data_IF_297101590813
#
_entry.id   IF_297101590813
#
_cell.length_a   1.000
_cell.length_b   1.000
_cell.length_c   1.000
_cell.angle_alpha   90.00
_cell.angle_beta   90.00
_cell.angle_gamma   90.00
#
_symmetry.space_group_name_H-M   'P 1'
#
loop_
_entity.id
_entity.type
_entity.pdbx_description
1 polymer ?
#
# COMPACT_ATOMS: atom_id res chain seq x y z
N UNK A 1 -11.84 -20.35 1.39
CA UNK A 1 -12.65 -18.88 1.39
C UNK A 1 -14.15 -18.80 1.86
N UNK A 2 -14.43 -20.01 1.41
CA UNK A 2 -16.22 -20.28 1.73
C UNK A 2 -16.29 -20.46 2.90
N UNK A 3 -15.75 -20.95 3.77
CA UNK A 3 -15.41 -21.26 5.20
C UNK A 3 -14.99 -19.70 6.22
N UNK A 4 -13.92 -18.77 5.08
CA UNK A 4 -14.24 -17.67 6.32
C UNK A 4 -15.00 -16.49 5.94
N UNK A 5 -16.11 -16.45 4.55
CA UNK A 5 -17.01 -16.14 4.69
C UNK A 5 -18.13 -16.41 5.18
N UNK A 6 -18.36 -17.33 5.88
CA UNK A 6 -19.80 -18.19 6.16
C UNK A 6 -19.07 -17.62 7.75
N UNK A 7 -17.67 -17.49 8.41
CA UNK A 7 -17.55 -17.21 9.35
C UNK A 7 -17.59 -15.42 9.50
N UNK A 8 -17.61 -14.78 8.87
CA UNK A 8 -17.23 -13.66 8.73
C UNK A 8 -19.34 -13.11 8.82
N UNK A 9 -20.34 -13.84 8.15
CA UNK A 9 -21.65 -14.03 8.23
C UNK A 9 -22.28 -14.10 9.86
N UNK A 10 -21.33 -15.37 10.20
CA UNK A 10 -21.57 -15.53 11.51
C UNK A 10 -21.16 -14.39 12.62
N UNK A 11 -19.98 -14.00 12.48
CA UNK A 11 -19.72 -12.97 13.55
C UNK A 11 -20.17 -11.55 13.48
N UNK A 12 -21.16 -11.30 12.22
CA UNK A 12 -22.13 -10.46 12.30
C UNK A 12 -23.24 -10.45 12.37
N UNK A 13 -24.01 -11.95 12.39
CA UNK A 13 -25.29 -12.44 12.58
C UNK A 13 -25.28 -12.28 14.57
N UNK A 14 -24.06 -12.54 15.06
CA UNK A 14 -23.49 -12.68 16.60
C UNK A 14 -23.81 -10.83 17.13
N UNK A 15 -23.05 -9.70 16.58
CA UNK A 15 -23.29 -8.60 16.94
C UNK A 15 -24.48 -7.93 16.76
N UNK A 16 -25.59 -8.35 15.62
CA UNK A 16 -26.84 -7.89 15.95
C UNK A 16 -26.91 -6.30 14.69
N UNK A 17 -27.90 -6.63 14.14
CA UNK A 17 -28.16 -5.50 12.71
C UNK A 17 -27.66 -3.78 13.37
N UNK A 18 -28.67 -3.31 14.66
CA UNK A 18 -28.34 -2.36 14.86
C UNK A 18 -27.12 -1.94 16.16
N UNK A 19 -26.99 -3.09 16.81
CA UNK A 19 -25.11 -2.95 17.71
C UNK A 19 -24.23 -2.49 16.76
N UNK A 20 -24.18 -3.39 15.35
CA UNK A 20 -23.13 -2.99 14.50
C UNK A 20 -22.78 -1.78 13.83
N UNK A 21 -24.16 -1.11 13.52
CA UNK A 21 -24.30 0.32 13.18
C UNK A 21 -24.20 1.32 13.83
N UNK A 22 -24.60 0.94 15.18
CA UNK A 22 -24.28 2.07 16.45
C UNK A 22 -22.33 1.97 16.51
N UNK A 23 -22.09 0.47 16.47
CA UNK A 23 -20.47 0.84 17.02
C UNK A 23 -19.73 1.28 15.62
N UNK A 24 -20.38 0.87 14.64
CA UNK A 24 -19.50 1.22 13.48
C UNK A 24 -19.66 3.10 13.58
N UNK A 25 -20.51 3.66 13.55
CA UNK A 25 -20.76 5.14 14.13
C UNK A 25 -19.87 5.79 15.05
N UNK A 26 -19.74 4.92 16.30
CA UNK A 26 -18.81 5.46 17.09
C UNK A 26 -17.20 5.22 16.85
N UNK A 27 -16.87 4.13 16.25
CA UNK A 27 -15.45 3.97 16.01
C UNK A 27 -15.01 4.94 14.72
N UNK A 28 -16.14 5.33 13.92
CA UNK A 28 -16.06 6.33 12.71
C UNK A 28 -16.19 7.25 13.19
N UNK A 29 -16.26 8.04 14.15
CA UNK A 29 -16.83 9.27 15.10
C UNK A 29 -17.28 9.95 13.86
N UNK A 30 -18.71 9.21 13.18
CA UNK A 30 -20.00 10.29 12.60
C UNK A 30 -19.82 11.29 13.33
N UNK A 31 -20.47 12.44 12.44
CA UNK A 31 -20.44 13.84 12.85
C UNK A 31 -22.16 13.51 12.88
N UNK A 32 -22.83 14.28 13.06
CA UNK A 32 -24.82 14.66 13.14
C UNK A 32 -25.10 12.98 13.12
N UNK A 33 -24.62 12.21 14.11
CA UNK A 33 -25.71 11.08 14.15
C UNK A 33 -26.22 11.01 14.88
N UNK A 34 -27.85 10.57 13.57
CA UNK A 34 -28.85 9.81 14.69
C UNK A 34 -28.99 8.49 14.85
N UNK A 35 -29.33 7.95 16.09
CA UNK A 35 -29.50 7.07 16.34
C UNK A 35 -30.26 5.80 15.96
N UNK A 36 -31.71 7.03 16.13
CA UNK A 36 -33.49 6.51 15.67
C UNK A 36 -32.95 6.06 13.90
N UNK A 37 -32.42 7.09 13.37
CA UNK A 37 -32.22 6.61 11.89
C UNK A 37 -31.41 5.94 11.38
N UNK A 38 -30.43 6.01 12.10
CA UNK A 38 -28.58 5.15 11.81
C UNK A 38 -28.15 5.80 10.06
N UNK A 39 -28.00 7.51 10.51
CA UNK A 39 -27.49 8.24 9.75
C UNK A 39 -26.21 9.50 10.20
N UNK A 40 -25.16 9.78 9.13
CA UNK A 40 -24.76 10.23 9.73
C UNK A 40 -23.89 11.16 8.79
N UNK A 41 -22.80 12.30 8.81
CA UNK A 41 -22.26 13.11 8.15
C UNK A 41 -21.26 12.21 7.52
N UNK A 42 -20.64 12.18 6.56
CA UNK A 42 -19.21 11.04 6.32
C UNK A 42 -18.29 11.61 6.76
N UNK A 43 -17.41 10.82 7.66
CA UNK A 43 -15.77 11.06 8.03
C UNK A 43 -14.96 11.34 6.94
N UNK A 44 -14.93 11.32 5.62
CA UNK A 44 -14.53 11.19 5.07
C UNK A 44 -14.43 12.86 4.45
N UNK A 45 -15.89 13.66 4.39
CA UNK A 45 -16.19 14.46 3.98
C UNK A 45 -16.41 15.78 4.52
N UNK A 46 -16.38 16.88 4.48
CA UNK A 46 -16.50 18.42 4.91
C UNK A 46 -18.26 18.69 5.37
N UNK A 47 -18.81 17.79 4.11
CA UNK A 47 -20.16 17.96 4.32
C UNK A 47 -20.68 17.93 5.83
N UNK A 48 -22.12 18.79 5.82
CA UNK A 48 -22.74 18.38 6.97
C UNK A 48 -24.04 17.89 6.75
N UNK A 49 -24.54 17.32 5.63
CA UNK A 49 -25.67 17.15 5.38
C UNK A 49 -25.22 14.90 5.63
N UNK A 50 -26.21 13.99 6.15
CA UNK A 50 -26.70 13.06 6.39
C UNK A 50 -26.05 12.21 4.79
N UNK A 51 -24.99 12.10 4.96
CA UNK A 51 -24.17 10.92 3.59
C UNK A 51 -23.83 9.94 3.83
N UNK A 52 -23.71 9.44 4.99
CA UNK A 52 -23.54 8.13 5.78
C UNK A 52 -24.86 7.34 6.40
N UNK A 53 -25.38 6.32 5.52
CA UNK A 53 -26.67 5.86 5.94
C UNK A 53 -26.23 4.56 5.66
N UNK A 54 -27.19 4.08 6.72
CA UNK A 54 -26.78 2.33 7.51
C UNK A 54 -27.86 1.41 6.39
N UNK A 55 -27.15 0.37 5.37
CA UNK A 55 -28.01 -0.53 4.86
C UNK A 55 -28.32 -2.28 6.03
N UNK A 56 -29.41 -2.36 6.23
CA UNK A 56 -29.66 -3.28 6.76
C UNK A 56 -29.20 -4.61 6.10
N UNK A 57 -29.30 -4.49 4.96
CA UNK A 57 -29.29 -6.04 4.38
C UNK A 57 -28.07 -6.28 3.75
N UNK A 58 -27.22 -5.22 4.01
CA UNK A 58 -25.60 -5.85 3.59
C UNK A 58 -24.67 -5.84 5.02
N UNK A 59 -25.24 -5.23 6.08
CA UNK A 59 -24.65 -4.74 6.95
C UNK A 59 -23.96 -4.14 7.02
N UNK A 60 -23.91 -2.95 6.45
CA UNK A 60 -22.47 -1.78 6.03
C UNK A 60 -23.17 -0.24 6.12
N UNK A 61 -22.78 1.40 6.48
CA UNK A 61 -23.02 2.17 5.54
C UNK A 61 -22.40 2.15 4.12
N UNK A 62 -23.21 2.90 3.37
CA UNK A 62 -22.71 3.64 2.21
C UNK A 62 -23.07 4.68 2.39
N UNK A 63 -21.51 5.57 2.34
CA UNK A 63 -21.36 6.68 1.77
C UNK A 63 -21.39 7.27 0.49
N UNK A 64 -22.58 8.22 0.33
CA UNK A 64 -23.03 8.59 -0.83
C UNK A 64 -21.85 9.70 -1.38
N UNK A 65 -20.84 10.23 -0.41
CA UNK A 65 -20.46 11.20 -0.91
C UNK A 65 -19.05 11.17 -1.48
N UNK A 66 -18.89 9.08 -1.33
CA UNK A 66 -17.95 8.78 -1.87
C UNK A 66 -17.70 7.69 -2.81
N UNK A 67 -18.96 6.90 -2.58
CA UNK A 67 -19.57 5.90 -2.63
C UNK A 67 -19.28 4.57 -2.49
N UNK A 68 -18.48 5.03 -1.18
CA UNK A 68 -18.01 3.73 -0.85
C UNK A 68 -19.07 2.69 1.06
N UNK A 69 -18.39 1.45 0.69
CA UNK A 69 -19.16 1.13 1.70
C UNK A 69 -18.47 0.39 3.28
N UNK A 70 -18.58 0.37 4.30
CA UNK A 70 -17.69 0.45 5.54
C UNK A 70 -18.60 -0.33 6.13
N UNK A 71 -18.63 -1.71 6.21
CA UNK A 71 -18.34 -2.70 7.37
C UNK A 71 -18.05 -2.33 8.63
N UNK A 72 -18.41 -3.55 9.40
CA UNK A 72 -17.70 -3.38 11.16
C UNK A 72 -16.01 -3.63 11.14
N UNK A 73 -15.60 -4.44 9.82
CA UNK A 73 -14.45 -4.87 9.94
C UNK A 73 -13.41 -3.54 9.04
N UNK A 74 -14.30 -2.65 8.49
CA UNK A 74 -13.41 -1.39 7.40
C UNK A 74 -13.17 -0.37 9.09
N UNK A 75 -14.84 -0.55 9.98
CA UNK A 75 -14.24 0.24 11.09
C UNK A 75 -13.25 0.27 12.02
N UNK A 76 -13.23 -1.15 12.22
CA UNK A 76 -12.47 -1.42 12.94
C UNK A 76 -10.49 -1.04 11.98
N UNK A 77 -10.21 -1.70 11.16
CA UNK A 77 -9.28 -0.86 10.04
C UNK A 77 -9.03 0.69 10.41
N UNK A 78 -10.00 1.16 10.29
CA UNK A 78 -10.05 2.63 10.25
C UNK A 78 -9.97 3.43 11.90
N UNK A 79 -10.78 3.04 12.60
CA UNK A 79 -10.13 3.32 14.29
C UNK A 79 -9.02 2.88 14.54
N UNK A 80 -8.21 1.81 14.69
CA UNK A 80 -6.94 1.23 14.86
C UNK A 80 -6.09 1.26 14.38
N UNK A 81 -6.21 1.64 12.58
CA UNK A 81 -5.04 1.66 11.89
C UNK A 81 -4.28 0.18 11.61
N UNK A 82 -5.63 -0.73 11.48
CA UNK A 82 -5.38 -2.12 11.26
C UNK A 82 -5.44 -2.60 9.72
N UNK A 83 -4.83 -3.90 9.83
CA UNK A 83 -4.94 -3.97 8.41
C UNK A 83 -6.37 -5.56 8.93
N UNK A 84 -6.76 -5.63 7.49
CA UNK A 84 -7.73 -6.22 6.81
C UNK A 84 -7.76 -7.85 7.94
N UNK A 85 -6.41 -8.24 8.19
CA UNK A 85 -6.60 -9.49 8.95
C UNK A 85 -6.50 -9.07 10.46
N UNK A 86 -6.13 -8.12 10.72
CA UNK A 86 -6.19 -7.68 11.88
C UNK A 86 -7.14 -7.33 12.41
N UNK A 87 -7.83 -6.82 11.94
CA UNK A 87 -9.36 -5.86 12.32
C UNK A 87 -10.22 -7.27 11.97
N UNK A 88 -10.04 -8.34 10.87
CA UNK A 88 -10.84 -9.70 11.63
C UNK A 88 -10.79 -10.16 12.30
N UNK A 89 -9.59 -10.40 12.64
CA UNK A 89 -9.03 -11.49 14.30
C UNK A 89 -10.00 -10.73 14.83
N UNK A 90 -9.99 -9.43 15.47
CA UNK A 90 -10.24 -8.40 16.65
C UNK A 90 -11.91 -8.85 16.31
N UNK A 91 -12.16 -9.39 15.29
CA UNK A 91 -14.22 -9.64 15.07
C UNK A 91 -14.17 -10.90 15.66
N UNK A 92 -13.68 -11.83 15.01
CA UNK A 92 -13.79 -12.87 15.47
C UNK A 92 -13.20 -13.25 17.33
N UNK A 93 -12.19 -12.79 17.48
CA UNK A 93 -11.56 -12.53 19.10
C UNK A 93 -13.07 -12.58 19.59
N UNK A 94 -13.53 -11.03 19.29
CA UNK A 94 -14.87 -10.58 20.16
C UNK A 94 -15.73 -11.40 19.84
N UNK A 95 -16.15 -12.53 19.13
CA UNK A 95 -17.25 -13.00 18.87
C UNK A 95 -17.32 -14.60 19.90
N UNK A 96 -15.84 -14.58 20.04
CA UNK A 96 -15.43 -16.13 20.18
C UNK A 96 -15.49 -17.22 18.98
N UNK A 97 -15.33 -16.61 18.22
CA UNK A 97 -15.04 -17.47 16.93
C UNK A 97 -14.11 -17.69 16.62
N UNK A 98 -13.58 -19.29 17.01
CA UNK A 98 -12.51 -19.86 16.50
C UNK A 98 -11.91 -20.04 15.05
N UNK A 99 -11.02 -19.42 14.35
CA UNK A 99 -9.81 -19.46 13.48
C UNK A 99 -9.21 -19.77 12.86
N UNK A 100 -8.50 -20.45 12.47
CA UNK A 100 -7.28 -20.50 12.34
C UNK A 100 -6.49 -19.26 10.97
N UNK A 101 -6.12 -18.26 11.57
CA UNK A 101 -5.88 -17.03 10.41
C UNK A 101 -4.51 -17.38 9.48
N UNK A 102 -3.53 -18.04 10.04
CA UNK A 102 -2.73 -18.89 8.87
C UNK A 102 -3.14 -19.79 7.85
N UNK A 103 -4.16 -20.47 8.24
CA UNK A 103 -4.79 -21.65 7.43
C UNK A 103 -5.81 -20.21 6.30
N UNK A 104 -6.54 -19.68 6.76
CA UNK A 104 -7.45 -18.52 6.15
C UNK A 104 -6.78 -17.98 5.73
N UNK A 105 -5.60 -16.80 5.80
CA UNK A 105 -5.32 -16.09 5.13
C UNK A 105 -3.94 -16.61 4.59
N UNK A 106 -3.39 -17.40 5.53
CA UNK A 106 -2.00 -17.94 4.44
C UNK A 106 -2.25 -19.43 3.74
N UNK A 107 -2.19 -19.04 2.36
CA UNK A 107 -2.19 -20.43 1.92
C UNK A 107 -1.73 -21.70 2.35
N UNK A 108 -2.06 -22.53 2.73
CA UNK A 108 -1.63 -23.88 2.69
C UNK A 108 -1.37 -24.65 2.11
N UNK A 109 -0.39 -24.09 1.48
CA UNK A 109 0.85 -24.80 0.84
C UNK A 109 0.76 -26.55 0.70
N UNK A 110 0.30 -26.78 1.48
CA UNK A 110 -0.07 -28.37 1.36
C UNK A 110 -1.48 -28.83 0.79
N UNK A 111 -2.49 -28.21 1.13
CA UNK A 111 -3.77 -28.55 0.26
C UNK A 111 -3.89 -27.71 -1.24
N UNK A 112 -3.09 -26.55 -1.66
CA UNK A 112 -3.12 -26.18 -2.54
C UNK A 112 -2.24 -27.40 -3.76
N UNK A 113 -0.55 -27.51 -2.87
CA UNK A 113 0.11 -28.54 -3.58
C UNK A 113 -0.18 -29.99 -3.87
N UNK A 114 -1.11 -30.81 -3.17
CA UNK A 114 -1.67 -31.73 -3.14
C UNK A 114 -2.69 -32.29 -4.59
N UNK A 115 -3.04 -31.09 -4.81
CA UNK A 115 -3.93 -31.03 -6.31
C UNK A 115 -3.22 -30.09 -6.90
N UNK A 116 -1.92 -29.77 -6.86
CA UNK A 116 -1.12 -28.93 -8.12
C UNK A 116 -0.47 -29.89 -9.26
N UNK A 117 -0.77 -29.71 -10.33
CA UNK A 117 -0.11 -30.75 -11.49
C UNK A 117 1.14 -29.35 -11.49
N UNK A 118 2.39 -29.87 -10.95
CA UNK A 118 3.46 -28.77 -11.42
C UNK A 118 3.63 -29.12 -12.89
N UNK A 119 3.90 -28.17 -13.39
CA UNK A 119 5.01 -28.10 -14.65
C UNK A 119 5.82 -28.68 -14.67
N UNK A 120 5.98 -29.10 -16.45
CA UNK A 120 7.22 -30.07 -16.85
C UNK A 120 8.20 -28.96 -17.62
N UNK A 121 9.14 -29.13 -17.60
CA UNK A 121 10.07 -28.53 -18.08
C UNK A 121 10.26 -28.81 -19.64
N UNK A 122 9.39 -28.34 -20.69
CA UNK A 122 9.11 -28.83 -22.07
C UNK A 122 10.26 -28.06 -23.15
N UNK A 123 11.20 -27.75 -22.63
CA UNK A 123 12.12 -26.75 -23.62
C UNK A 123 12.75 -27.69 -24.93
N UNK A 124 12.80 -27.58 -25.28
CA UNK A 124 13.97 -28.22 -26.74
C UNK A 124 15.45 -27.69 -26.21
N UNK A 125 16.31 -28.47 -26.39
CA UNK A 125 17.39 -28.33 -26.49
C UNK A 125 18.09 -27.07 -27.72
N UNK A 126 17.81 -26.91 -28.64
CA UNK A 126 17.78 -26.21 -29.92
C UNK A 126 17.28 -24.49 -29.33
N UNK A 127 17.90 -23.76 -28.49
CA UNK A 127 16.77 -22.73 -28.02
C UNK A 127 17.27 -21.08 -29.04
N UNK A 128 18.27 -21.56 -30.06
CA UNK A 128 18.71 -20.47 -31.15
C UNK A 128 17.21 -19.26 -31.20
N UNK A 129 16.44 -19.68 -31.23
CA UNK A 129 15.10 -18.65 -31.86
C UNK A 129 15.17 -17.42 -30.78
N UNK A 130 14.68 -18.42 -29.56
CA UNK A 130 14.49 -17.70 -27.89
C UNK A 130 15.83 -16.80 -27.70
N UNK A 131 17.14 -17.49 -28.14
CA UNK A 131 17.68 -16.10 -28.10
C UNK A 131 18.31 -15.17 -29.27
N UNK A 132 18.07 -15.74 -30.33
CA UNK A 132 18.13 -14.49 -31.11
C UNK A 132 16.80 -13.08 -31.11
N UNK A 133 15.68 -13.77 -30.48
CA UNK A 133 14.71 -12.94 -30.28
C UNK A 133 15.47 -11.93 -28.95
N UNK A 134 16.23 -12.79 -27.77
CA UNK A 134 15.88 -12.02 -26.95
C UNK A 134 17.44 -10.98 -27.03
N UNK A 135 17.85 -11.73 -28.07
CA UNK A 135 19.65 -10.60 -28.36
C UNK A 135 18.85 -8.96 -28.90
N UNK A 136 17.57 -9.48 -29.77
CA UNK A 136 17.34 -8.40 -30.78
C UNK A 136 16.19 -7.04 -29.46
N UNK A 137 16.11 -7.80 -28.36
CA UNK A 137 15.72 -6.93 -27.09
C UNK A 137 17.25 -6.55 -26.25
N UNK A 138 18.01 -6.45 -26.51
CA UNK A 138 19.40 -6.07 -26.33
C UNK A 138 20.02 -7.37 -24.79
N UNK A 139 19.56 -8.11 -24.98
CA UNK A 139 19.75 -9.20 -23.89
C UNK A 139 21.20 -10.06 -23.85
N UNK A 140 22.41 -10.13 -23.03
CA UNK A 140 23.50 -10.39 -22.80
C UNK A 140 23.24 -12.17 -23.11
N UNK A 141 23.80 -13.16 -23.51
CA UNK A 141 24.03 -14.47 -23.65
C UNK A 141 24.30 -14.67 -22.18
N UNK A 142 25.09 -14.32 -21.12
CA UNK A 142 25.15 -14.63 -19.74
C UNK A 142 23.70 -13.89 -18.84
N UNK A 143 22.75 -12.94 -19.50
CA UNK A 143 21.25 -12.99 -18.98
C UNK A 143 20.54 -14.22 -19.14
N UNK A 144 20.69 -14.28 -20.08
CA UNK A 144 19.59 -15.45 -20.88
C UNK A 144 20.33 -16.99 -20.33
N UNK A 145 21.21 -16.84 -20.47
CA UNK A 145 21.60 -18.28 -19.06
C UNK A 145 21.30 -18.37 -17.89
N UNK A 146 21.70 -16.96 -17.17
CA UNK A 146 21.39 -16.63 -16.08
C UNK A 146 19.59 -17.35 -15.42
N UNK A 147 19.08 -16.80 -16.46
CA UNK A 147 17.06 -16.85 -16.16
C UNK A 147 17.20 -18.00 -16.35
N UNK A 148 17.85 -19.53 -17.64
CA UNK A 148 17.56 -20.87 -17.48
C UNK A 148 16.04 -20.37 -18.66
N UNK A 149 16.60 -19.78 -20.01
CA UNK A 149 15.10 -19.23 -20.80
C UNK A 149 15.48 -20.24 -21.72
N UNK A 150 14.59 -21.64 -22.04
CA UNK A 150 13.96 -22.56 -22.54
C UNK A 150 13.43 -21.92 -24.22
N UNK A 151 12.81 -22.52 -24.96
CA UNK A 151 12.34 -22.84 -25.91
C UNK A 151 11.48 -23.43 -26.18
N UNK A 152 9.93 -23.18 -26.87
CA UNK A 152 9.31 -24.43 -27.34
C UNK A 152 9.42 -25.15 -29.03
N UNK A 153 8.61 -26.17 -29.20
CA UNK A 153 9.03 -26.66 -30.37
C UNK A 153 8.80 -25.78 -31.37
N UNK A 154 7.77 -24.75 -31.39
CA UNK A 154 7.38 -23.24 -32.09
C UNK A 154 8.53 -22.36 -32.09
N UNK A 155 8.97 -22.24 -31.44
CA UNK A 155 10.23 -21.11 -31.03
C UNK A 155 9.91 -20.33 -30.56
N UNK A 156 9.07 -20.41 -29.48
CA UNK A 156 8.41 -19.54 -28.28
C UNK A 156 9.40 -19.33 -27.08
N UNK A 157 9.37 -18.34 -26.61
CA UNK A 157 9.97 -18.16 -25.68
C UNK A 157 9.56 -18.68 -24.29
N UNK A 158 10.35 -19.72 -23.71
CA UNK A 158 9.97 -20.30 -22.38
C UNK A 158 10.54 -19.56 -20.85
N UNK A 159 9.81 -19.16 -20.31
CA UNK A 159 10.17 -18.60 -18.57
C UNK A 159 9.86 -19.55 -17.71
N UNK A 160 10.47 -19.98 -16.49
CA UNK A 160 10.65 -20.71 -15.96
C UNK A 160 10.28 -20.15 -14.78
N UNK A 161 9.48 -20.24 -13.38
CA UNK A 161 9.44 -19.43 -12.57
C UNK A 161 9.51 -20.78 -11.30
N UNK A 162 9.98 -20.73 -10.87
CA UNK A 162 11.28 -21.22 -9.40
C UNK A 162 10.57 -20.64 -8.19
N UNK A 163 9.93 -21.95 -7.16
CA UNK A 163 9.73 -21.25 -5.79
C UNK A 163 11.36 -20.87 -5.47
N UNK A 164 11.08 -20.01 -3.96
CA UNK A 164 11.97 -19.52 -3.36
C UNK A 164 13.16 -20.79 -2.63
N UNK A 165 12.89 -22.11 -3.32
CA UNK A 165 13.82 -23.38 -3.32
C UNK A 165 14.69 -23.58 -4.29
N UNK A 166 13.96 -22.80 -5.33
CA UNK A 166 14.58 -23.48 -6.88
C UNK A 166 13.29 -24.34 -7.03
N UNK A 167 12.33 -25.04 -7.17
CA UNK A 167 11.95 -25.66 -7.62
C UNK A 167 10.74 -25.27 -8.67
N UNK A 168 10.71 -25.69 -9.87
CA UNK A 168 9.74 -25.19 -10.99
C UNK A 168 8.56 -25.55 -10.92
N UNK A 169 7.93 -24.45 -10.31
CA UNK A 169 6.14 -23.91 -10.05
C UNK A 169 5.45 -23.46 -10.99
N UNK A 170 5.86 -22.83 -12.08
CA UNK A 170 5.40 -22.22 -13.31
C UNK A 170 6.22 -22.23 -14.54
N UNK A 171 5.80 -22.23 -15.65
CA UNK A 171 6.11 -21.85 -16.65
C UNK A 171 5.31 -20.99 -17.67
N UNK A 172 5.96 -19.94 -18.27
CA UNK A 172 5.22 -18.57 -18.97
C UNK A 172 5.87 -18.78 -20.43
N UNK A 173 5.43 -18.97 -21.54
CA UNK A 173 5.80 -18.55 -22.49
C UNK A 173 5.69 -17.25 -23.51
N UNK A 174 6.12 -16.77 -24.19
CA UNK A 174 5.75 -15.58 -24.91
C UNK A 174 6.36 -15.78 -26.30
N UNK A 175 5.56 -15.02 -27.48
CA UNK A 175 5.33 -15.55 -28.93
C UNK A 175 6.84 -14.35 -29.07
N UNK A 176 7.52 -15.33 -29.69
CA UNK A 176 9.14 -14.96 -30.43
C UNK A 176 8.77 -13.89 -31.83
N UNK A 177 7.48 -13.67 -31.89
CA UNK A 177 7.02 -12.83 -32.91
C UNK A 177 5.62 -12.25 -33.08
N UNK A 178 5.61 -11.55 -33.80
CA UNK A 178 4.47 -10.16 -33.65
C UNK A 178 2.67 -11.01 -33.80
N UNK A 179 2.21 -10.59 -32.64
CA UNK A 179 1.07 -11.62 -32.64
C UNK A 179 -0.34 -10.69 -33.42
N UNK A 180 -1.21 -11.53 -33.80
CA UNK A 180 -2.77 -10.51 -34.69
C UNK A 180 -3.03 -9.80 -32.91
N UNK A 181 -3.82 -8.73 -33.47
CA UNK A 181 -4.65 -8.13 -32.89
C UNK A 181 -5.25 -8.52 -32.11
N UNK A 182 -5.68 -8.52 -30.39
CA UNK A 182 -6.74 -9.41 -29.98
C UNK A 182 -5.75 -10.66 -29.10
N UNK A 183 -4.82 -11.02 -29.81
CA UNK A 183 -4.55 -12.08 -29.33
C UNK A 183 -3.34 -12.00 -27.87
N UNK A 184 -2.67 -12.85 -27.10
CA UNK A 184 -2.10 -12.52 -25.65
C UNK A 184 -1.14 -12.91 -26.65
N UNK A 185 0.39 -11.77 -26.31
CA UNK A 185 1.48 -11.92 -26.13
C UNK A 185 2.14 -13.26 -25.44
N UNK A 186 1.45 -13.29 -24.06
CA UNK A 186 1.95 -14.62 -23.35
C UNK A 186 0.76 -15.67 -22.94
N UNK A 187 0.95 -16.92 -22.43
CA UNK A 187 0.38 -18.00 -22.15
C UNK A 187 1.28 -18.80 -21.05
N UNK A 188 0.00 -19.15 -20.53
CA UNK A 188 0.67 -20.14 -19.26
C UNK A 188 0.91 -22.15 -20.02
N UNK A 189 1.41 -22.61 -18.95
CA UNK A 189 1.39 -23.91 -19.22
C UNK A 189 0.42 -24.49 -18.56
N UNK A 190 -0.54 -24.96 -18.74
CA UNK A 190 -1.59 -25.30 -17.74
C UNK A 190 -2.38 -24.71 -16.90
N UNK A 191 -2.45 -24.58 -15.52
CA UNK A 191 -3.39 -23.68 -14.97
C UNK A 191 -2.72 -23.37 -13.88
N UNK A 192 -1.49 -21.88 -13.85
CA UNK A 192 -0.89 -22.03 -12.64
C UNK A 192 -1.58 -21.05 -11.60
N UNK A 193 -2.49 -21.10 -11.93
CA UNK A 193 -3.26 -20.20 -10.62
C UNK A 193 -2.94 -20.34 -9.29
N UNK A 194 -2.75 -21.45 -9.02
CA UNK A 194 -2.25 -22.20 -7.29
C UNK A 194 -0.70 -21.18 -7.26
N UNK A 195 0.08 -21.04 -8.54
CA UNK A 195 1.36 -20.93 -8.00
C UNK A 195 1.69 -19.16 -8.33
N UNK A 196 1.24 -18.33 -7.54
CA UNK A 196 1.72 -17.09 -7.46
C UNK A 196 3.13 -16.43 -7.19
N UNK A 197 4.37 -17.58 -7.56
CA UNK A 197 5.57 -17.53 -7.64
C UNK A 197 6.40 -16.34 -8.17
N UNK A 198 6.92 -15.33 -7.69
CA UNK A 198 7.79 -14.02 -8.60
C UNK A 198 9.22 -14.93 -9.54
N UNK A 199 8.52 -14.23 -10.28
CA UNK A 199 9.69 -14.59 -11.44
C UNK A 199 10.89 -13.99 -10.78
N UNK A 200 12.43 -14.82 -10.40
CA UNK A 200 13.66 -14.47 -10.00
C UNK A 200 13.83 -14.89 -8.60
N UNK A 201 12.47 -15.03 -7.35
CA UNK A 201 12.41 -15.35 -6.16
C UNK A 201 13.64 -15.93 -5.61
N UNK A 202 13.91 -16.95 -6.01
CA UNK A 202 14.97 -17.87 -5.33
C UNK A 202 16.15 -17.56 -5.89
N UNK A 203 16.88 -16.17 -6.20
CA UNK A 203 18.02 -15.00 -6.32
C UNK A 203 18.13 -14.14 -5.61
N UNK A 204 17.10 -14.00 -4.74
CA UNK A 204 16.93 -12.88 -3.95
C UNK A 204 17.56 -12.85 -2.64
N UNK A 205 18.20 -11.97 -2.41
CA UNK A 205 19.01 -11.44 -1.07
C UNK A 205 18.53 -10.30 -0.02
N UNK A 206 17.62 -10.99 0.75
CA UNK A 206 16.63 -10.59 1.79
C UNK A 206 17.33 -9.52 2.43
N UNK A 207 18.68 -9.30 2.31
CA UNK A 207 19.58 -8.04 3.26
C UNK A 207 19.89 -6.63 1.99
N UNK A 208 19.54 -7.05 0.94
CA UNK A 208 19.03 -5.83 -0.38
C UNK A 208 17.96 -5.34 -0.21
N UNK A 209 17.55 -3.98 -0.39
CA UNK A 209 16.46 -3.40 -1.71
C UNK A 209 15.63 -4.48 -2.34
N UNK A 210 14.53 -5.00 -2.16
CA UNK A 210 13.89 -5.73 -3.73
C UNK A 210 13.49 -4.53 -4.43
N UNK A 211 13.36 -5.00 -5.67
CA UNK A 211 12.97 -4.21 -7.00
C UNK A 211 11.85 -5.43 -7.47
N UNK A 212 10.70 -4.67 -7.75
CA UNK A 212 9.60 -5.56 -8.12
C UNK A 212 8.82 -4.69 -9.69
N UNK A 213 8.81 -5.52 -10.87
CA UNK A 213 8.75 -4.94 -11.81
C UNK A 213 8.04 -5.99 -12.23
N UNK A 214 6.71 -5.00 -13.58
CA UNK A 214 5.70 -6.32 -14.16
C UNK A 214 5.92 -7.39 -14.93
N UNK A 215 7.06 -6.68 -15.79
CA UNK A 215 7.16 -7.78 -17.19
C UNK A 215 9.01 -8.42 -16.73
N UNK A 216 8.53 -9.85 -17.27
CA UNK A 216 9.78 -10.87 -17.08
C UNK A 216 10.84 -10.01 -18.01
N UNK A 217 10.72 -9.55 -18.83
CA UNK A 217 11.65 -8.46 -19.92
C UNK A 217 12.23 -7.41 -19.08
N UNK A 218 11.55 -7.32 -18.25
CA UNK A 218 11.69 -6.08 -17.17
C UNK A 218 13.15 -6.17 -15.79
N UNK A 219 12.18 -7.50 -15.26
CA UNK A 219 13.34 -8.11 -14.82
C UNK A 219 14.67 -8.23 -15.03
N UNK A 220 14.53 -9.20 -16.11
CA UNK A 220 15.91 -9.56 -16.98
C UNK A 220 16.57 -8.27 -17.30
N UNK A 221 16.14 -6.97 -18.16
CA UNK A 221 17.03 -5.78 -18.14
C UNK A 221 17.08 -5.00 -16.55
N UNK A 222 16.77 -4.93 -15.62
CA UNK A 222 17.36 -4.65 -14.51
C UNK A 222 18.00 -5.28 -14.01
N UNK A 223 18.05 -6.78 -14.01
CA UNK A 223 19.44 -7.74 -13.86
C UNK A 223 20.38 -7.69 -14.65
N UNK A 224 20.46 -7.41 -16.02
CA UNK A 224 21.77 -7.05 -16.68
C UNK A 224 21.88 -5.54 -16.32
N UNK A 225 21.34 -4.82 -16.19
CA UNK A 225 21.74 -3.34 -15.62
C UNK A 225 22.43 -3.45 -14.58
N UNK A 226 23.17 -4.26 -13.48
CA UNK A 226 23.67 -4.42 -12.65
C UNK A 226 22.47 -4.33 -11.36
N UNK A 227 21.37 -4.37 -11.37
CA UNK A 227 20.92 -4.48 -10.26
C UNK A 227 19.68 -5.60 -9.95
N UNK A 228 20.81 -6.91 -9.38
CA UNK A 228 20.75 -8.35 -9.45
C UNK A 228 19.10 -8.64 -8.32
N UNK A 229 18.91 -8.09 -7.73
CA UNK A 229 18.09 -7.97 -6.64
C UNK A 229 16.30 -7.55 -6.80
N UNK A 230 16.35 -8.15 -8.27
CA UNK A 230 14.75 -7.89 -8.47
C UNK A 230 14.14 -9.23 -9.26
N UNK A 231 13.02 -9.14 -8.98
CA UNK A 231 11.81 -10.10 -9.51
C UNK A 231 10.61 -9.37 -9.82
N UNK A 232 9.82 -10.29 -10.90
CA UNK A 232 8.34 -9.80 -11.95
C UNK A 232 7.19 -10.48 -11.11
N UNK A 233 6.28 -9.73 -10.88
CA UNK A 233 5.37 -10.02 -10.46
C UNK A 233 4.70 -10.98 -11.96
N UNK A 234 3.85 -12.08 -11.60
CA UNK A 234 3.70 -13.65 -12.27
C UNK A 234 2.00 -12.42 -13.77
N UNK A 235 1.36 -12.29 -12.90
CA UNK A 235 0.32 -11.57 -13.93
C UNK A 235 0.62 -10.29 -13.93
N UNK A 236 -0.25 -9.44 -14.39
CA UNK A 236 -0.65 -8.15 -14.66
C UNK A 236 -0.28 -7.37 -13.00
N UNK A 237 -0.25 -6.13 -12.94
CA UNK A 237 -0.25 -4.79 -12.30
C UNK A 237 -1.66 -5.15 -11.22
N UNK A 238 -3.09 -5.49 -11.82
CA UNK A 238 -4.27 -5.74 -11.08
C UNK A 238 -4.15 -7.19 -10.57
N UNK A 239 -3.42 -8.16 -10.60
CA UNK A 239 -3.62 -9.57 -9.88
C UNK A 239 -2.50 -9.28 -8.53
N UNK A 240 -3.34 -8.79 -7.49
CA UNK A 240 -2.40 -8.89 -6.09
C UNK A 240 -2.65 -10.31 -5.81
N UNK A 241 -3.07 -11.17 -5.93
CA UNK A 241 -2.95 -12.47 -5.11
C UNK A 241 -1.23 -13.17 -4.88
N UNK A 242 -0.08 -12.03 -5.54
CA UNK A 242 0.84 -12.72 -5.73
C UNK A 242 1.33 -11.74 -4.26
N UNK A 243 0.54 -11.19 -3.46
CA UNK A 243 1.46 -10.30 -2.79
C UNK A 243 0.62 -11.43 -1.27
N UNK A 244 -0.35 -12.22 -1.30
CA UNK A 244 -0.44 -12.78 -0.42
C UNK A 244 0.21 -14.16 -0.26
N UNK A 245 0.06 -14.60 -1.58
CA UNK A 245 1.14 -15.78 -1.51
C UNK A 245 2.59 -15.54 -1.08
N UNK A 246 3.45 -14.60 -1.26
CA UNK A 246 4.86 -14.39 -1.08
C UNK A 246 4.59 -13.63 0.33
N UNK A 247 3.78 -13.60 1.28
CA UNK A 247 3.45 -12.42 1.93
C UNK A 247 5.03 -12.71 3.27
N UNK A 248 4.86 -13.55 3.46
CA UNK A 248 6.06 -14.25 4.60
C UNK A 248 8.13 -13.72 3.82
N UNK A 249 8.20 -13.77 2.69
CA UNK A 249 9.21 -13.33 2.08
C UNK A 249 8.95 -11.67 1.86
N UNK A 250 7.96 -11.16 1.07
CA UNK A 250 8.02 -9.70 1.62
C UNK A 250 8.17 -9.07 2.54
N UNK A 251 7.68 -9.58 3.98
CA UNK A 251 7.88 -8.76 4.68
C UNK A 251 8.91 -8.91 5.42
N UNK A 252 10.00 -9.63 4.71
CA UNK A 252 11.97 -9.71 4.84
C UNK A 252 12.51 -8.21 4.42
N UNK A 253 12.01 -7.36 3.40
CA UNK A 253 12.34 -6.67 3.06
C UNK A 253 11.99 -5.00 3.92
N UNK A 254 12.97 -4.08 4.37
CA UNK A 254 12.51 -2.73 4.94
C UNK A 254 12.52 -2.13 3.70
N UNK A 255 13.29 -2.25 1.99
CA UNK A 255 12.73 -0.63 0.98
C UNK A 255 12.15 -2.08 0.30
N UNK A 256 11.28 -1.40 -0.69
CA UNK A 256 10.45 -1.99 -1.75
C UNK A 256 10.54 -1.01 -2.95
N UNK A 257 10.93 -0.82 -4.00
CA UNK A 257 11.44 -0.20 -5.46
C UNK A 257 10.18 -0.97 -6.15
N UNK A 258 9.18 -0.47 -6.70
CA UNK A 258 8.41 -0.82 -7.58
C UNK A 258 8.06 -0.12 -9.06
N UNK A 259 8.49 -0.66 -9.89
CA UNK A 259 8.66 -0.45 -11.42
C UNK A 259 7.82 -0.95 -12.22
N UNK A 260 6.47 -0.73 -12.54
CA UNK A 260 5.05 -1.16 -13.01
C UNK A 260 4.88 -0.14 -13.94
N UNK A 261 4.12 -0.78 -14.83
CA UNK A 261 3.96 -0.12 -16.40
C UNK A 261 2.95 1.98 -16.23
N UNK A 262 3.68 2.49 -16.50
CA UNK A 262 3.26 3.95 -16.66
C UNK A 262 1.84 3.31 -17.36
N UNK A 263 1.01 3.12 -17.62
CA UNK A 263 -0.33 3.32 -18.01
C UNK A 263 -1.67 3.29 -16.27
N UNK A 264 -3.01 3.44 -17.07
CA UNK A 264 -3.82 3.52 -15.86
C UNK A 264 -4.26 2.50 -14.87
N UNK A 265 -4.07 0.89 -15.99
CA UNK A 265 -4.07 -0.19 -14.82
C UNK A 265 -2.66 -0.25 -13.89
N UNK A 266 -0.97 -0.38 -14.52
CA UNK A 266 -0.47 0.21 -13.33
C UNK A 266 -0.29 1.36 -12.48
N UNK A 267 -1.05 1.82 -12.63
CA UNK A 267 -0.84 3.58 -11.71
C UNK A 267 -2.08 2.83 -10.59
N UNK A 268 -3.28 2.69 -11.06
CA UNK A 268 -4.33 1.64 -9.76
C UNK A 268 -3.19 0.25 -9.37
N UNK A 269 -3.00 -0.46 -10.30
CA UNK A 269 -2.53 -1.65 -9.62
C UNK A 269 -1.46 -1.12 -8.49
N UNK A 270 -0.18 0.16 -8.70
CA UNK A 270 0.71 0.56 -7.78
C UNK A 270 0.05 0.92 -6.76
N UNK A 271 -0.61 1.74 -6.61
CA UNK A 271 -1.72 2.35 -5.60
C UNK A 271 -1.96 1.24 -4.41
N UNK A 272 -2.94 0.13 -5.21
CA UNK A 272 -2.66 -1.00 -4.30
C UNK A 272 -1.89 -2.10 -3.81
N UNK A 273 -0.85 -1.87 -4.62
CA UNK A 273 -0.01 -2.78 -4.33
C UNK A 273 0.79 -2.08 -2.96
N UNK A 274 1.35 -1.08 -3.02
CA UNK A 274 1.83 -0.18 -2.32
C UNK A 274 0.80 -0.08 -0.83
N UNK A 275 -0.65 0.00 -0.67
CA UNK A 275 -1.17 -0.09 0.18
C UNK A 275 -1.28 -1.56 1.21
N UNK A 276 -1.12 -2.67 -0.05
CA UNK A 276 -0.81 -3.55 0.83
C UNK A 276 0.71 -4.21 1.33
N UNK A 277 1.51 -3.81 0.63
CA UNK A 277 2.49 -4.07 1.41
C UNK A 277 3.22 -3.02 2.36
N UNK A 278 2.33 -1.89 2.35
CA UNK A 278 2.94 -0.54 3.20
C UNK A 278 3.88 0.63 2.53
N UNK A 279 3.03 1.92 3.03
CA UNK A 279 3.72 2.67 2.12
C UNK A 279 4.88 3.64 2.44
N UNK A 280 5.39 3.20 3.87
CA UNK A 280 6.36 3.94 4.61
C UNK A 280 7.79 3.10 3.83
N UNK A 281 7.71 1.93 2.89
CA UNK A 281 9.08 1.03 2.79
C UNK A 281 8.61 0.99 1.47
N UNK A 282 7.84 1.15 0.97
CA UNK A 282 7.75 1.05 -1.03
C UNK A 282 8.11 2.58 -1.93
N UNK A 283 8.98 2.30 -2.53
CA UNK A 283 9.66 3.22 -3.71
C UNK A 283 9.03 3.55 -5.12
N UNK A 284 8.74 3.89 -5.80
CA UNK A 284 8.03 4.51 -7.11
C UNK A 284 8.89 4.83 -7.86
N UNK A 285 9.56 3.96 -8.87
CA UNK A 285 10.31 4.42 -10.18
C UNK A 285 9.85 5.56 -11.16
N UNK A 286 9.88 6.56 -11.18
CA UNK A 286 8.84 7.97 -12.23
C UNK A 286 9.94 7.49 -13.71
N UNK A 287 8.59 7.58 -14.75
CA UNK A 287 9.96 7.69 -15.56
C UNK A 287 9.67 9.43 -16.06
N UNK A 288 10.77 9.46 -16.42
CA UNK A 288 11.65 11.00 -16.40
C UNK A 288 10.99 11.49 -17.60
N UNK A 289 10.82 12.44 -18.05
CA UNK A 289 10.95 12.69 -19.66
C UNK A 289 11.98 12.43 -20.49
N UNK A 290 13.28 12.49 -20.50
CA UNK A 290 14.41 12.52 -21.12
C UNK A 290 14.57 10.93 -21.64
N UNK A 291 13.79 10.06 -20.53
CA UNK A 291 13.83 8.63 -20.79
C UNK A 291 12.59 8.20 -21.37
N UNK A 292 11.24 8.75 -21.33
CA UNK A 292 10.30 9.01 -22.45
C UNK A 292 10.93 9.59 -24.02
N UNK A 293 11.52 10.11 -23.82
CA UNK A 293 12.14 11.26 -25.67
C UNK A 293 12.88 9.80 -25.86
N UNK A 294 13.81 9.49 -25.17
CA UNK A 294 14.87 8.52 -26.05
C UNK A 294 14.09 7.28 -26.20
N UNK A 295 13.11 6.83 -25.83
CA UNK A 295 12.39 5.31 -26.23
C UNK A 295 11.40 5.79 -27.26
N UNK A 296 10.65 7.29 -27.10
CA UNK A 296 10.10 7.40 -28.49
C UNK A 296 11.09 7.94 -29.77
N UNK A 297 12.25 8.03 -29.32
CA UNK A 297 13.10 8.42 -30.89
C UNK A 297 13.63 7.23 -30.95
N UNK A 298 14.09 6.12 -29.79
CA UNK A 298 14.31 4.87 -30.62
C UNK A 298 13.78 4.04 -31.18
N UNK A 299 12.73 3.99 -31.46
CA UNK A 299 11.08 3.51 -31.62
C UNK A 299 10.41 4.39 -33.02
N UNK A 300 10.68 5.10 -33.02
CA UNK A 300 10.45 6.10 -33.97
C UNK A 300 11.72 5.68 -35.66
N UNK A 301 12.46 4.93 -34.88
CA UNK A 301 13.23 5.02 -36.43
C UNK A 301 13.18 3.33 -37.00
N UNK A 302 12.02 2.64 -36.18
CA UNK A 302 11.76 1.55 -36.85
C UNK A 302 10.26 1.64 -37.72
N UNK A 303 9.80 3.21 -37.64
CA UNK A 303 8.17 2.89 -38.30
C UNK A 303 7.58 3.07 -37.44
N UNK A 304 7.33 2.64 -35.94
CA UNK A 304 5.96 2.45 -34.87
C UNK A 304 5.64 4.04 -34.76
N UNK A 305 4.75 4.17 -35.47
CA UNK A 305 4.03 5.71 -35.32
C UNK A 305 2.91 6.05 -34.28
N UNK A 306 3.29 5.09 -33.46
CA UNK A 306 2.44 4.76 -31.60
C UNK A 306 3.48 5.64 -31.03
N UNK A 307 2.71 6.27 -30.08
CA UNK A 307 3.45 6.83 -29.19
C UNK A 307 3.84 5.84 -27.94
N UNK A 308 5.14 5.31 -27.62
CA UNK A 308 5.11 4.60 -26.83
C UNK A 308 4.86 5.31 -25.39
N UNK A 309 4.22 5.09 -24.75
CA UNK A 309 3.40 5.66 -23.40
C UNK A 309 4.15 5.42 -22.78
N UNK A 310 4.96 4.24 -22.89
CA UNK A 310 5.79 3.33 -21.49
C UNK A 310 7.25 3.36 -21.90
N UNK A 311 7.55 3.79 -20.50
CA UNK A 311 9.04 3.75 -19.95
C UNK A 311 9.62 2.28 -19.37
N UNK A 312 9.00 1.10 -19.54
CA UNK A 312 9.39 0.37 -18.78
C UNK A 312 11.21 -0.35 -18.95
N UNK A 313 11.56 -0.76 -18.09
CA UNK A 313 13.15 -1.11 -18.15
C UNK A 313 13.62 -1.75 -19.04
N UNK A 314 12.79 -2.88 -19.85
CA UNK A 314 13.94 -3.27 -20.79
C UNK A 314 13.81 -1.96 -21.89
N UNK A 315 12.79 -1.15 -22.44
CA UNK A 315 12.94 -0.01 -23.32
C UNK A 315 13.55 0.79 -22.89
N UNK A 316 14.07 1.18 -21.61
CA UNK A 316 15.18 1.98 -21.43
C UNK A 316 16.60 0.98 -21.67
N UNK A 317 16.76 0.31 -21.18
CA UNK A 317 17.84 -0.64 -21.52
C UNK A 317 18.23 -0.58 -22.90
N UNK A 318 17.55 -0.57 -23.58
CA UNK A 318 17.60 -0.36 -25.03
C UNK A 318 18.27 0.95 -25.98
N UNK A 319 16.87 1.50 -25.42
CA UNK A 319 17.08 2.80 -26.13
C UNK A 319 18.11 3.98 -25.46
N UNK A 320 18.22 3.89 -23.93
CA UNK A 320 19.72 4.25 -23.34
C UNK A 320 20.53 3.71 -23.46
N UNK A 321 20.84 2.67 -21.88
CA UNK A 321 21.20 2.17 -21.60
C UNK A 321 21.58 1.57 -20.39
N UNK A 322 22.03 0.32 -19.53
CA UNK A 322 22.04 -0.35 -18.14
C UNK A 322 21.80 1.20 -16.78
N UNK A 323 22.90 1.85 -17.50
CA UNK A 323 22.98 2.87 -16.26
C UNK A 323 22.24 3.86 -16.39
N UNK A 324 21.21 3.82 -16.99
CA UNK A 324 20.14 5.24 -16.99
C UNK A 324 18.79 4.04 -16.18
N UNK A 325 18.93 2.92 -16.57
CA UNK A 325 18.26 1.97 -15.70
C UNK A 325 18.63 1.86 -14.22
N UNK A 326 19.77 2.02 -14.00
CA UNK A 326 19.96 1.71 -12.64
C UNK A 326 19.90 3.38 -11.87
N UNK A 327 20.18 4.53 -12.59
CA UNK A 327 20.22 5.63 -12.18
C UNK A 327 18.44 6.09 -11.91
N UNK A 328 17.24 5.52 -12.76
CA UNK A 328 16.32 5.36 -12.47
C UNK A 328 15.88 4.49 -10.96
N UNK A 329 15.89 3.62 -11.00
CA UNK A 329 15.67 2.83 -9.70
C UNK A 329 16.53 3.77 -8.71
N UNK A 330 17.99 4.50 -8.58
CA UNK A 330 18.49 5.11 -7.32
C UNK A 330 17.41 6.35 -6.90
N UNK A 331 17.14 6.88 -8.02
CA UNK A 331 15.84 8.29 -8.16
C UNK A 331 14.51 7.78 -7.42
N UNK A 332 14.24 6.28 -7.40
CA UNK A 332 12.67 5.93 -6.92
C UNK A 332 12.21 7.09 -5.67
N UNK A 333 10.82 7.47 -6.25
CA UNK A 333 10.59 8.53 -4.74
C UNK A 333 9.77 7.74 -3.75
N UNK A 334 10.23 7.75 -2.36
CA UNK A 334 9.28 7.21 -1.88
C UNK A 334 7.64 7.78 -1.37
N UNK A 335 6.79 6.80 -1.44
CA UNK A 335 5.58 7.07 -1.48
C UNK A 335 5.17 8.15 -0.36
N UNK A 336 4.91 9.66 -0.70
CA UNK A 336 4.29 10.33 0.55
C UNK A 336 3.37 9.95 1.52
N UNK A 337 2.62 9.44 2.16
CA UNK A 337 2.11 9.48 2.93
C UNK A 337 1.45 10.60 3.95
N UNK A 338 0.71 11.53 3.26
CA UNK A 338 0.00 12.63 3.66
C UNK A 338 -0.21 12.70 4.65
N UNK A 339 -0.19 11.78 6.24
CA UNK A 339 -0.46 11.46 7.71
C UNK A 339 0.99 11.86 8.06
N UNK A 340 2.06 11.50 7.57
CA UNK A 340 3.28 11.47 7.90
C UNK A 340 4.41 12.37 7.18
N UNK A 341 4.59 13.84 8.08
CA UNK A 341 5.53 14.36 7.95
C UNK A 341 6.88 14.19 8.09
N UNK A 342 7.71 14.20 7.57
CA UNK A 342 9.35 13.96 7.66
C UNK A 342 9.13 15.37 8.93
N UNK A 343 10.08 14.94 10.03
CA UNK A 343 10.25 16.33 10.99
C UNK A 343 11.16 17.68 10.28
N UNK A 344 11.82 17.58 9.25
CA UNK A 344 12.58 18.12 8.67
C UNK A 344 11.70 18.89 7.74
N UNK A 345 10.55 18.41 7.34
CA UNK A 345 8.85 19.31 6.06
C UNK A 345 8.80 20.20 7.26
N UNK A 346 8.49 20.60 8.48
CA UNK A 346 8.15 21.55 9.52
C UNK A 346 9.32 22.21 9.33
N UNK A 347 8.92 23.55 8.75
CA UNK A 347 9.49 25.00 8.66
C UNK A 347 9.64 24.94 10.04
N UNK A 348 10.95 25.20 10.25
CA UNK A 348 11.08 25.64 12.16
C UNK A 348 10.47 26.64 12.36
N UNK A 349 9.08 26.18 13.19
CA UNK A 349 7.65 27.16 14.04
C UNK A 349 9.05 27.96 15.21
N UNK A 350 9.03 28.82 14.47
CA UNK A 350 9.88 30.27 15.43
C UNK A 350 9.12 30.49 15.95
N UNK A 351 9.55 29.56 17.72
CA UNK A 351 8.96 29.85 18.91
C UNK A 351 8.31 31.33 18.93
N UNK A 352 7.73 31.75 18.62
CA UNK A 352 7.38 33.05 18.56
C UNK A 352 6.92 32.88 19.89
N UNK A 353 7.46 33.72 20.59
CA UNK A 353 6.95 34.11 22.10
C UNK A 353 5.52 33.71 22.41
N UNK A 354 4.89 32.80 22.49
CA UNK A 354 3.76 32.19 22.69
C UNK A 354 3.22 33.21 24.02
N UNK A 355 2.84 33.69 24.01
CA UNK A 355 2.03 34.79 24.86
C UNK A 355 1.69 34.05 26.21
N UNK A 356 2.91 34.32 26.82
CA UNK A 356 2.38 34.08 28.41
C UNK A 356 1.31 34.61 29.41
N UNK A 357 0.14 34.12 29.96
CA UNK A 357 -0.80 34.63 30.66
C UNK A 357 -0.35 34.90 32.11
N UNK A 358 0.06 35.75 32.86
CA UNK A 358 0.39 36.15 33.90
C UNK A 358 -0.59 35.79 35.53
N UNK A 359 0.09 35.07 35.77
CA UNK A 359 -0.86 34.32 37.35
C UNK A 359 -1.39 35.40 38.33
N UNK A 360 -0.39 36.60 37.61
CA UNK A 360 -0.47 38.30 39.14
C UNK A 360 0.13 38.15 39.63
N UNK A 361 0.87 36.67 39.49
CA UNK A 361 1.73 36.23 41.05
C UNK A 361 3.38 36.21 41.01
N UNK A 362 4.30 37.17 41.26
CA UNK A 362 5.58 37.12 40.64
C UNK A 362 6.25 35.75 40.98
N UNK A 363 6.53 35.13 42.29
CA UNK A 363 6.75 34.11 42.50
C UNK A 363 6.25 32.78 41.58
N UNK A 364 4.95 32.74 41.63
CA UNK A 364 4.51 31.94 40.47
C UNK A 364 4.96 31.69 38.93
N UNK A 365 4.81 32.78 38.70
CA UNK A 365 5.09 33.28 37.18
C UNK A 365 6.60 32.53 37.24
N UNK A 366 7.34 32.88 37.94
CA UNK A 366 8.94 32.69 38.04
C UNK A 366 9.20 31.09 37.88
N UNK A 367 8.35 30.62 38.79
CA UNK A 367 8.12 29.33 38.77
C UNK A 367 7.67 28.31 37.38
N UNK A 368 6.65 28.35 37.03
CA UNK A 368 5.92 27.92 36.16
C UNK A 368 5.39 28.61 34.31
N UNK A 369 6.53 29.79 34.54
CA UNK A 369 6.26 30.48 33.47
C UNK A 369 5.14 31.20 33.12
N UNK A 370 4.16 30.97 33.93
CA UNK A 370 2.65 31.47 33.48
C UNK A 370 1.84 30.78 32.79
N UNK A 371 0.62 30.85 32.41
CA UNK A 371 0.13 29.70 31.58
C UNK A 371 0.28 30.53 29.85
N UNK A 372 0.23 29.19 29.03
CA UNK A 372 0.46 29.20 27.75
C UNK A 372 -0.94 29.68 26.86
N UNK A 373 -1.00 30.49 26.05
CA UNK A 373 -2.26 29.92 24.99
C UNK A 373 -2.82 29.01 24.41
N UNK A 374 -3.64 28.52 24.68
CA UNK A 374 -4.17 27.12 23.72
C UNK A 374 -3.71 26.15 24.94
N UNK A 375 -3.70 26.46 26.11
CA UNK A 375 -3.74 25.45 27.17
C UNK A 375 -4.56 25.26 28.28
N UNK A 376 -4.84 24.10 28.67
CA UNK A 376 -6.17 23.43 30.29
C UNK A 376 -5.41 23.94 31.00
N UNK A 377 -5.66 24.45 32.48
CA UNK A 377 -4.77 24.51 33.77
C UNK A 377 -6.24 24.38 34.46
N UNK A 378 -5.59 22.87 35.33
CA UNK A 378 -6.78 22.69 36.18
C UNK A 378 -5.99 23.20 37.81
N UNK A 379 -6.99 23.73 38.66
CA UNK A 379 -6.09 24.67 39.83
C UNK A 379 -7.07 23.42 41.02
N UNK A 380 -6.73 22.43 41.67
CA UNK A 380 -7.49 21.54 42.53
C UNK A 380 -7.40 22.07 43.98
N UNK A 381 -7.75 22.05 44.97
CA UNK A 381 -7.24 22.43 46.30
C UNK A 381 -8.56 21.88 47.46
N UNK A 382 -8.81 21.74 48.08
CA UNK A 382 -9.68 21.61 49.15
C UNK A 382 -10.39 22.62 49.67
N UNK A 383 -11.61 22.33 49.87
CA UNK A 383 -12.59 23.96 50.26
C UNK A 383 -12.02 24.95 50.63
N UNK A 384 -12.33 25.84 50.77
CA UNK A 384 -12.03 26.99 51.42
C UNK A 384 -9.92 27.49 51.47
N UNK A 385 -8.96 26.97 50.70
CA UNK A 385 -8.07 26.58 50.58
C UNK A 385 -7.65 27.91 49.35
N UNK A 386 -8.34 28.97 48.92
CA UNK A 386 -8.46 29.72 48.01
C UNK A 386 -8.19 29.45 46.38
N UNK A 387 -8.79 28.30 45.92
CA UNK A 387 -9.16 28.14 44.30
C UNK A 387 -9.32 29.66 43.83
N UNK A 388 -10.55 29.38 43.82
CA UNK A 388 -11.54 31.29 43.74
C UNK A 388 -10.67 32.06 43.87
N UNK A 389 -9.37 32.68 44.87
CA UNK A 389 -8.83 33.75 45.01
C UNK A 389 -7.71 33.93 44.07
N UNK A 390 -7.19 32.46 43.44
CA UNK A 390 -6.22 32.85 42.77
C UNK A 390 -6.55 32.66 41.55
N UNK A 391 -8.45 32.02 41.16
CA UNK A 391 -8.78 32.21 39.78
C UNK A 391 -8.89 33.93 39.23
N UNK A 392 -9.38 33.99 40.67
CA UNK A 392 -9.80 35.56 40.54
C UNK A 392 -8.82 36.77 40.12
N UNK A 393 -7.34 36.47 41.16
CA UNK A 393 -6.31 37.23 40.64
C UNK A 393 -5.76 36.92 39.11
N UNK A 394 -5.71 35.72 38.56
CA UNK A 394 -5.36 35.27 37.29
C UNK A 394 -6.43 36.29 36.44
N UNK A 395 -7.62 36.53 36.52
CA UNK A 395 -8.46 37.03 36.04
C UNK A 395 -8.30 38.33 35.85
N UNK A 396 -7.90 38.92 36.81
CA UNK A 396 -7.51 40.22 37.02
C UNK A 396 -6.21 40.82 36.57
N UNK A 397 -5.03 40.08 36.52
CA UNK A 397 -3.94 40.10 35.66
C UNK A 397 -3.72 40.32 34.45
N UNK A 398 -4.90 39.23 33.85
CA UNK A 398 -4.52 38.77 32.38
C UNK A 398 -5.22 40.36 31.99
N UNK A 399 -6.13 40.65 32.10
CA UNK A 399 -6.35 42.21 31.09
C UNK A 399 -5.36 42.79 31.71
N UNK A 400 -4.99 43.60 32.79
CA UNK A 400 -4.28 44.20 33.03
C UNK A 400 -3.01 44.74 32.68
N UNK A 401 -2.28 43.19 33.01
CA UNK A 401 -0.77 43.18 32.52
C UNK A 401 -0.36 42.90 30.94
N UNK A 402 -1.67 42.42 30.55
CA UNK A 402 -1.02 41.63 29.51
C UNK A 402 -2.71 42.07 28.06
N UNK A 403 -3.51 43.22 28.76
CA UNK A 403 -4.37 43.54 27.94
C UNK A 403 -5.45 42.25 26.98
N UNK A 404 -5.42 40.86 28.05
CA UNK A 404 -6.47 40.00 27.43
C UNK A 404 -7.65 40.07 27.90
N UNK A 405 -8.75 39.23 26.70
CA UNK A 405 -10.11 39.48 27.15
C UNK A 405 -10.15 38.19 28.11
N UNK A 406 -11.20 38.05 29.07
CA UNK A 406 -10.75 37.19 30.13
C UNK A 406 -12.44 36.51 30.21
N UNK A 407 -13.29 35.76 29.72
CA UNK A 407 -14.44 35.04 30.12
C UNK A 407 -14.22 34.33 31.16
N UNK A 408 -15.46 34.32 32.60
CA UNK A 408 -15.54 33.94 33.55
C UNK A 408 -17.06 32.84 33.77
N UNK A 409 -16.93 31.50 33.77
CA UNK A 409 -18.10 30.92 34.06
C UNK A 409 -17.89 30.34 35.65
N UNK A 410 -18.92 30.61 36.15
CA UNK A 410 -19.11 29.94 37.66
C UNK A 410 -20.00 29.37 37.53
N UNK A 411 -20.29 28.06 38.28
CA UNK A 411 -20.93 26.87 38.48
C UNK A 411 -22.12 26.95 39.36
N UNK A 412 -21.16 27.64 40.70
CA UNK A 412 -21.41 28.06 42.19
C UNK A 412 -22.02 29.30 42.38
N UNK A 413 -23.51 29.22 42.81
CA UNK A 413 -24.16 30.11 42.99
C UNK A 413 -23.92 31.03 44.13
#
# INVERSE_FOLDING_TARGET
MADLLDKIKEAEQMLGNEEQAIEIAKLMNLRNFDEEKLTGSSPFSSDSNPSFIWNKKDLCYHDFSNGGNYSIINAYMYAYDETYAQALKRLFDRCHIEFDFKRGFGYDERESLENYKFPVDDSIEDNSNAIAYLKKRGFTEETIKFFDIGQTKKGDVQFKLKDINGRLVGVKYRHAHAVKHGESKYWWQGDCSPCYSLFNINHIDITQPLTICEGYLDAMAIWQSGNHNVVSIPGGATDLNWIKYNFDFLEKFKKIILWLDNDTAGEEGTKKIVQKLGEYRCYIVESPDYAQEAVEEYYKQFNQEKPIRKTDANNVMIAIDGSAVLKMIADAKAVENPRVKHLFDYEEMQLQNVPNISFGIKALNKVLYGNFENTLTLITALAGNGKSSLLNQICVAAPLEQNQNVFIYSGEI
#
